data_IF_898933588885
#
_entry.id   IF_898933588885
#
_cell.length_a   1.000
_cell.length_b   1.000
_cell.length_c   1.000
_cell.angle_alpha   90.00
_cell.angle_beta   90.00
_cell.angle_gamma   90.00
#
_symmetry.space_group_name_H-M   'P 1'
#
loop_
_entity.id
_entity.type
_entity.pdbx_description
1 polymer ?
#
# COMPACT_ATOMS: atom_id res chain seq x y z
N UNK A 1 0.86 -16.01 3.11
CA UNK A 1 1.92 -16.76 2.99
C UNK A 1 3.15 -16.11 2.09
N UNK A 2 2.91 -15.86 0.53
CA UNK A 2 3.17 -15.37 -0.62
C UNK A 2 4.26 -14.31 -0.60
N UNK A 3 4.00 -13.29 0.22
CA UNK A 3 5.16 -12.48 1.25
C UNK A 3 6.17 -13.29 1.50
N UNK A 4 5.81 -13.92 2.85
CA UNK A 4 6.89 -14.44 3.27
C UNK A 4 7.73 -16.10 2.69
N UNK A 5 6.96 -16.53 1.68
CA UNK A 5 7.66 -16.98 0.57
C UNK A 5 8.50 -16.16 -0.05
N UNK A 6 8.83 -15.20 -0.62
CA UNK A 6 9.29 -14.57 -1.49
C UNK A 6 10.79 -13.91 -0.35
N UNK A 7 10.03 -13.47 0.89
CA UNK A 7 11.19 -13.59 2.47
C UNK A 7 12.08 -14.14 2.34
N UNK A 8 11.57 -15.88 1.81
CA UNK A 8 12.54 -17.19 2.37
C UNK A 8 13.20 -17.77 1.16
N UNK A 9 12.81 -17.08 0.20
CA UNK A 9 13.70 -17.27 -1.04
C UNK A 9 14.69 -16.40 -1.32
N UNK A 10 15.00 -15.37 -0.41
CA UNK A 10 15.55 -14.61 -0.82
C UNK A 10 15.39 -13.44 -1.88
N UNK A 11 13.38 -13.44 -2.19
CA UNK A 11 13.55 -12.94 -3.54
C UNK A 11 12.70 -11.60 -2.85
N UNK A 12 12.73 -11.53 -2.35
CA UNK A 12 12.35 -10.11 -1.30
C UNK A 12 12.86 -10.04 0.08
N UNK A 13 12.91 -8.54 0.06
CA UNK A 13 13.13 -7.75 1.81
C UNK A 13 12.24 -8.04 2.84
N UNK A 14 12.11 -8.30 4.06
CA UNK A 14 11.22 -8.25 4.82
C UNK A 14 11.06 -7.11 5.69
N UNK A 15 11.33 -5.78 4.78
CA UNK A 15 11.75 -4.33 4.88
C UNK A 15 10.06 -3.95 4.45
N UNK A 16 9.71 -2.75 5.27
CA UNK A 16 8.14 -2.64 4.96
C UNK A 16 8.13 -1.78 4.00
N UNK A 17 9.61 -1.39 2.71
CA UNK A 17 9.69 -0.18 1.99
C UNK A 17 10.32 -1.28 0.50
N UNK A 18 10.34 -2.19 0.71
CA UNK A 18 11.30 -3.12 -0.38
C UNK A 18 9.23 -4.36 -0.36
N UNK A 19 8.85 -4.53 0.59
CA UNK A 19 7.41 -4.93 0.56
C UNK A 19 6.31 -3.71 -0.46
N UNK A 20 6.24 -2.60 0.32
CA UNK A 20 5.94 -1.92 -0.52
C UNK A 20 5.62 -1.59 -1.98
N UNK A 21 7.42 -1.49 -2.63
CA UNK A 21 8.03 -1.48 -3.60
C UNK A 21 7.02 -2.62 -4.55
N UNK A 22 7.56 -3.83 -3.91
CA UNK A 22 6.77 -5.09 -4.56
C UNK A 22 5.14 -5.05 -4.83
N UNK A 23 4.32 -5.03 -3.90
CA UNK A 23 3.44 -4.91 -4.19
C UNK A 23 2.74 -3.34 -5.17
N UNK A 24 3.54 -1.96 -4.82
CA UNK A 24 3.10 -0.98 -6.11
C UNK A 24 3.65 -1.50 -7.50
N UNK A 25 4.20 -2.28 -7.81
CA UNK A 25 4.63 -3.10 -8.95
C UNK A 25 3.55 -3.49 -9.69
N UNK A 26 3.70 -4.43 -8.85
CA UNK A 26 1.86 -5.28 -8.84
C UNK A 26 2.00 -6.67 -9.95
N UNK A 27 3.26 -6.77 -10.93
CA UNK A 27 3.12 -7.43 -12.10
C UNK A 27 2.90 -8.84 -11.61
N UNK A 28 1.36 -9.43 -12.19
CA UNK A 28 1.15 -10.49 -11.77
C UNK A 28 0.81 -10.85 -10.36
N UNK A 29 0.24 -9.85 -9.65
CA UNK A 29 -0.25 -9.85 -8.37
C UNK A 29 -1.56 -9.59 -8.52
N UNK A 30 -2.66 -10.40 -8.11
CA UNK A 30 -3.72 -9.86 -7.59
C UNK A 30 -4.34 -8.88 -6.51
N UNK A 31 -5.00 -8.09 -7.21
CA UNK A 31 -5.36 -6.87 -6.36
C UNK A 31 -6.28 -7.06 -5.34
N UNK A 32 -6.79 -7.73 -5.14
CA UNK A 32 -7.55 -8.56 -4.12
C UNK A 32 -6.88 -8.55 -2.95
N UNK A 33 -5.78 -9.85 -3.06
CA UNK A 33 -4.78 -10.21 -2.46
C UNK A 33 -4.38 -9.15 -1.50
N UNK A 34 -3.61 -8.37 -2.35
CA UNK A 34 -2.81 -7.03 -1.86
C UNK A 34 -3.95 -6.32 -0.85
N UNK A 35 -4.61 -5.71 -0.96
CA UNK A 35 -5.86 -5.11 -0.90
C UNK A 35 -6.21 -5.91 0.83
N UNK A 36 -6.50 -6.90 0.84
CA UNK A 36 -6.18 -7.66 1.81
C UNK A 36 -5.24 -7.61 2.78
N UNK A 37 -4.10 -8.12 2.56
CA UNK A 37 -2.92 -8.40 2.79
C UNK A 37 -2.66 -6.77 3.66
N UNK A 38 -2.65 -5.49 2.70
CA UNK A 38 -2.57 -4.01 3.59
C UNK A 38 -3.49 -3.63 4.58
N UNK A 39 -5.13 -4.01 4.36
CA UNK A 39 -6.09 -4.18 5.72
C UNK A 39 -5.48 -5.14 6.81
N UNK A 40 -5.09 -5.84 6.40
CA UNK A 40 -4.69 -6.93 7.47
C UNK A 40 -3.16 -6.34 8.72
N UNK A 41 -2.02 -5.85 7.52
CA UNK A 41 -0.80 -5.69 8.45
C UNK A 41 -0.51 -3.95 8.52
N UNK A 42 -1.72 -3.68 8.51
CA UNK A 42 -2.11 -2.21 8.78
C UNK A 42 -0.91 -0.80 8.18
N UNK A 43 -0.93 0.19 8.76
CA UNK A 43 -0.51 1.37 8.33
C UNK A 43 0.69 1.56 7.35
N UNK A 44 1.51 0.88 8.22
CA UNK A 44 3.30 1.04 7.77
C UNK A 44 3.43 0.79 6.13
N UNK A 45 3.03 -0.48 5.94
CA UNK A 45 3.02 -0.86 4.34
C UNK A 45 2.38 0.06 3.36
N UNK A 46 1.71 0.52 4.01
CA UNK A 46 0.30 0.93 2.79
C UNK A 46 0.81 2.92 2.84
N UNK A 47 1.23 3.14 3.99
CA UNK A 47 2.21 4.25 3.77
C UNK A 47 3.54 4.74 3.12
N UNK A 48 4.09 3.43 2.46
CA UNK A 48 5.47 3.16 1.62
C UNK A 48 4.86 3.57 0.20
N UNK A 49 3.71 2.57 0.09
CA UNK A 49 3.32 2.73 -1.55
C UNK A 49 2.81 4.09 -1.86
N UNK A 50 2.10 4.84 -1.20
CA UNK A 50 2.16 6.81 -1.60
C UNK A 50 3.68 7.09 -2.49
N UNK A 51 4.79 6.49 -1.42
CA UNK A 51 5.93 7.15 -2.00
C UNK A 51 6.37 6.53 -2.84
N UNK A 52 6.22 5.37 -3.29
CA UNK A 52 6.49 4.80 -4.47
C UNK A 52 5.62 5.54 -6.03
N UNK A 53 4.67 5.84 -6.11
CA UNK A 53 3.49 6.40 -6.53
C UNK A 53 3.73 8.37 -7.05
N UNK A 54 4.42 8.90 -5.85
CA UNK A 54 4.05 10.23 -5.42
C UNK A 54 5.56 10.68 -5.85
N UNK A 55 6.19 10.34 -7.27
CA UNK A 55 7.46 10.90 -8.04
C UNK A 55 6.82 12.15 -8.77
N UNK A 56 5.45 12.65 -8.03
CA UNK A 56 4.46 13.81 -8.95
C UNK A 56 4.44 15.22 -7.93
N UNK A 57 4.70 15.77 -7.46
CA UNK A 57 5.18 17.18 -6.84
C UNK A 57 3.25 17.57 -7.13
N UNK A 58 2.72 17.88 -6.27
CA UNK A 58 1.41 18.65 -6.15
C UNK A 58 -0.02 18.28 -7.06
N UNK A 59 -0.28 17.04 -6.70
CA UNK A 59 -2.04 17.05 -6.93
C UNK A 59 -2.75 15.87 -5.59
N UNK A 60 -3.16 16.82 -5.23
CA UNK A 60 -3.95 16.60 -3.55
C UNK A 60 -4.98 15.70 -4.19
N UNK A 61 -5.87 15.77 -5.25
CA UNK A 61 -7.05 15.68 -5.70
C UNK A 61 -6.44 13.96 -6.34
N UNK A 62 -5.55 13.34 -6.90
CA UNK A 62 -4.99 12.67 -8.23
C UNK A 62 -4.41 11.29 -6.85
N UNK A 63 -3.99 11.80 -5.55
CA UNK A 63 -3.94 10.59 -4.55
C UNK A 63 -4.48 9.75 -4.10
N UNK A 64 -5.73 9.89 -3.54
CA UNK A 64 -6.34 9.40 -3.24
C UNK A 64 -7.37 8.09 -4.11
N UNK A 65 -6.88 8.47 -5.77
CA UNK A 65 -7.32 8.05 -7.10
C UNK A 65 -6.26 6.69 -7.26
N UNK A 66 -5.08 7.35 -7.19
CA UNK A 66 -3.97 6.31 -7.68
C UNK A 66 -4.05 4.73 -6.00
N UNK A 67 -3.94 5.93 -5.06
CA UNK A 67 -3.79 4.64 -4.02
C UNK A 67 -5.47 3.93 -4.74
N UNK A 68 -6.26 4.31 -4.94
CA UNK A 68 -7.00 2.76 -4.72
C UNK A 68 -7.36 2.49 -6.15
N UNK A 69 -6.75 2.96 -7.13
CA UNK A 69 -6.19 2.21 -8.58
C UNK A 69 -5.10 1.11 -7.93
N UNK A 70 -4.51 1.27 -7.06
CA UNK A 70 -3.33 0.09 -7.29
C UNK A 70 -3.33 -1.01 -6.35
N UNK A 71 -4.79 -0.97 -5.48
CA UNK A 71 -5.65 -2.34 -5.18
C UNK A 71 -7.69 -2.38 -4.64
N UNK A 72 -7.59 -3.72 -4.48
CA UNK A 72 -9.00 -3.46 -4.51
C UNK A 72 -9.07 -3.29 -2.80
N UNK A 73 -10.31 -2.65 -2.62
CA UNK A 73 -10.38 -2.15 -0.80
C UNK A 73 -11.10 -3.52 -0.82
N UNK A 74 -10.26 -4.08 0.75
CA UNK A 74 -11.69 -5.15 0.99
C UNK A 74 -12.62 -5.05 1.47
N UNK A 75 -14.01 -6.17 1.98
CA UNK A 75 -14.99 -5.60 2.15
C UNK A 75 -15.61 -5.61 3.87
N UNK A 76 -14.41 -5.72 4.18
CA UNK A 76 -14.27 -5.42 5.66
C UNK A 76 -14.22 -3.81 6.17
N UNK A 77 -15.49 -3.27 7.07
CA UNK A 77 -15.61 -1.88 7.37
C UNK A 77 -13.76 -1.49 8.31
N UNK A 78 -14.03 -2.39 9.10
CA UNK A 78 -12.67 -2.05 9.79
C UNK A 78 -11.09 -2.01 9.22
N UNK A 79 -10.81 -2.83 8.04
CA UNK A 79 -9.81 -2.69 7.08
C UNK A 79 -9.25 -1.75 6.12
N UNK A 80 -10.99 -1.16 6.22
CA UNK A 80 -11.38 0.45 5.07
C UNK A 80 -10.56 1.22 6.00
N UNK A 81 -11.31 1.59 7.34
CA UNK A 81 -10.67 2.29 7.90
C UNK A 81 -9.26 2.80 8.33
N UNK A 82 -8.80 1.34 8.73
CA UNK A 82 -7.41 1.65 9.04
C UNK A 82 -5.99 2.10 8.12
N UNK A 83 -6.96 1.22 6.85
CA UNK A 83 -6.27 2.06 5.62
C UNK A 83 -6.06 3.58 4.64
N UNK A 84 -7.80 3.87 5.27
CA UNK A 84 -8.19 5.20 5.39
C UNK A 84 -7.23 6.38 6.05
N UNK A 85 -7.28 5.58 7.69
CA UNK A 85 -6.33 6.43 8.70
C UNK A 85 -4.90 6.79 7.99
N UNK A 86 -4.50 5.52 7.76
CA UNK A 86 -3.16 5.41 6.96
C UNK A 86 -2.52 6.74 6.33
N UNK A 87 -4.03 6.63 5.16
CA UNK A 87 -3.42 7.00 3.67
C UNK A 87 -3.61 9.15 4.61
N UNK A 88 -5.04 9.53 5.66
CA UNK A 88 -4.88 10.16 5.84
C UNK A 88 -3.78 11.22 6.46
N UNK A 89 -3.62 10.27 8.00
CA UNK A 89 -1.93 10.67 8.30
C UNK A 89 -0.59 10.82 7.52
N UNK A 90 -0.64 10.50 6.09
CA UNK A 90 0.53 10.49 5.63
C UNK A 90 -0.05 11.61 4.37
N UNK A 91 -1.15 11.93 4.12
CA UNK A 91 -1.64 12.50 3.46
C UNK A 91 -0.90 14.30 3.74
N UNK A 92 -1.86 14.43 5.31
CA UNK A 92 -1.57 16.09 6.05
C UNK A 92 0.30 15.89 6.26
N UNK A 93 0.55 14.70 6.76
CA UNK A 93 2.44 14.82 6.95
C UNK A 93 2.56 15.24 5.57
N UNK A 94 2.43 15.12 3.90
CA UNK A 94 2.80 15.54 3.44
C UNK A 94 2.41 16.96 2.60
N UNK A 95 1.10 17.20 3.15
CA UNK A 95 0.55 18.55 2.51
C UNK A 95 0.31 19.08 4.05
N UNK A 96 0.93 19.82 4.58
CA UNK A 96 1.33 20.64 5.73
C UNK A 96 0.00 21.89 5.52
#
# INVERSE_FOLDING_TARGET
QGIQFLVEQELLRPTAEDIARFLCKGEGLNKTAIGDYLGERGAQVCLDIPRCHLGVPRCVLGVPRQFLWSFRLPGEAQKIDRMMEAFAQRYCLCNP
#
